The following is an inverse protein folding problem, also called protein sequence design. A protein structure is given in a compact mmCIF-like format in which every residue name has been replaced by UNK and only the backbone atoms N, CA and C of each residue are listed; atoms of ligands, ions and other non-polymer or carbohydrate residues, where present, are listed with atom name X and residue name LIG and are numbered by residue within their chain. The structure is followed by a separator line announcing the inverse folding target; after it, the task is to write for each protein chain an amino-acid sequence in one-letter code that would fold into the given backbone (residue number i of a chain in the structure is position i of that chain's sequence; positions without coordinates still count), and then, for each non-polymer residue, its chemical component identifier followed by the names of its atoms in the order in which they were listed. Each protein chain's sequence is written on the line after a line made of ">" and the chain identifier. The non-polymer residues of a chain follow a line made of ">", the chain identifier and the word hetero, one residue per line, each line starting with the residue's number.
data_IF_716459857739
#
_entry.id   IF_716459857739
#
_cell.length_a   1.000
_cell.length_b   1.000
_cell.length_c   1.000
_cell.angle_alpha   90.00
_cell.angle_beta   90.00
_cell.angle_gamma   90.00
#
_symmetry.space_group_name_H-M   'P 1'
#
loop_
_entity.id
_entity.type
_entity.pdbx_description
1 polymer ?
#
# COMPACT_ATOMS: atom_id res chain seq x y z
N UNK A 1 -11.32 -2.89 -9.80
CA UNK A 1 -11.75 -4.16 -10.45
C UNK A 1 -12.57 -4.66 -9.49
N UNK A 2 -13.76 -5.86 -10.01
CA UNK A 2 -14.20 -6.87 -8.58
C UNK A 2 -12.93 -7.58 -8.04
N UNK A 3 -13.20 -8.05 -6.17
CA UNK A 3 -12.72 -8.67 -5.63
C UNK A 3 -11.99 -10.29 -6.20
N UNK A 4 -13.04 -10.64 -7.17
CA UNK A 4 -12.33 -12.04 -7.36
C UNK A 4 -11.63 -11.87 -8.37
N UNK A 5 -11.37 -10.82 -9.68
CA UNK A 5 -11.14 -10.15 -10.50
C UNK A 5 -9.37 -9.61 -9.79
N UNK A 6 -9.26 -9.23 -8.81
CA UNK A 6 -8.24 -8.52 -7.93
C UNK A 6 -7.35 -9.60 -7.25
N UNK A 7 -7.81 -11.00 -6.64
CA UNK A 7 -7.44 -11.65 -5.79
C UNK A 7 -6.57 -12.94 -7.01
N UNK A 8 -7.20 -13.16 -8.19
CA UNK A 8 -6.69 -13.81 -9.35
C UNK A 8 -5.39 -13.35 -9.69
N UNK A 9 -5.58 -12.29 -10.11
CA UNK A 9 -4.26 -11.20 -10.60
C UNK A 9 -2.91 -11.37 -9.23
N UNK A 10 -3.41 -10.94 -8.34
CA UNK A 10 -2.13 -10.58 -7.27
C UNK A 10 -1.43 -11.75 -6.28
N UNK A 11 -3.02 -12.74 -6.19
CA UNK A 11 -2.93 -13.92 -5.09
C UNK A 11 -1.45 -14.82 -5.79
N UNK A 12 -1.66 -15.22 -6.93
CA UNK A 12 -0.59 -16.25 -7.28
C UNK A 12 0.68 -15.67 -7.56
N UNK A 13 1.00 -14.08 -7.51
CA UNK A 13 2.25 -13.59 -7.67
C UNK A 13 2.74 -13.60 -5.99
N UNK A 14 1.83 -12.93 -5.37
CA UNK A 14 2.00 -12.95 -3.84
C UNK A 14 2.54 -14.45 -3.39
N UNK A 15 1.87 -15.67 -4.35
CA UNK A 15 2.47 -16.64 -3.61
C UNK A 15 3.53 -17.07 -4.19
N UNK A 16 3.87 -16.86 -5.53
CA UNK A 16 5.15 -17.02 -5.82
C UNK A 16 6.61 -16.29 -5.21
N UNK A 17 6.46 -15.28 -4.85
CA UNK A 17 7.51 -13.97 -3.71
C UNK A 17 7.75 -14.86 -2.62
N UNK A 18 6.75 -15.77 -1.99
CA UNK A 18 6.58 -16.31 -0.72
C UNK A 18 7.15 -14.91 0.35
N UNK A 19 7.90 -15.89 1.58
CA UNK A 19 8.51 -14.80 2.68
C UNK A 19 7.13 -14.67 3.91
N UNK A 20 6.14 -13.76 3.05
CA UNK A 20 5.09 -13.57 4.26
C UNK A 20 3.76 -14.51 3.46
N UNK A 21 3.08 -14.88 4.71
CA UNK A 21 1.55 -15.56 3.81
C UNK A 21 0.72 -14.70 2.83
N UNK A 22 0.52 -15.29 1.79
CA UNK A 22 0.18 -14.76 0.50
C UNK A 22 -1.59 -13.80 0.71
N UNK A 23 -2.01 -14.84 1.42
CA UNK A 23 -3.82 -13.62 2.19
C UNK A 23 -3.11 -12.79 2.31
N UNK A 24 -2.25 -12.62 3.83
CA UNK A 24 -2.01 -10.88 4.25
C UNK A 24 -1.29 -10.19 2.90
N UNK A 25 -0.52 -10.37 2.06
CA UNK A 25 0.54 -9.68 0.88
C UNK A 25 -0.91 -9.25 -0.23
N UNK A 26 -1.91 -9.99 0.01
CA UNK A 26 -3.06 -9.71 -1.12
C UNK A 26 -3.98 -8.98 -0.57
N UNK A 27 -4.34 -9.18 0.60
CA UNK A 27 -5.28 -8.12 1.55
C UNK A 27 -5.14 -6.81 1.59
N UNK A 28 -3.83 -6.80 2.14
CA UNK A 28 -2.78 -5.48 2.29
C UNK A 28 -3.19 -4.77 0.91
N UNK A 29 -2.66 -5.20 -0.20
CA UNK A 29 -2.62 -4.67 -1.59
C UNK A 29 -4.28 -4.18 -1.92
N UNK A 30 -5.17 -5.15 -1.97
CA UNK A 30 -6.71 -4.56 -1.86
C UNK A 30 -7.26 -3.17 -1.09
N UNK A 31 -6.81 -3.54 -0.14
CA UNK A 31 -6.98 -2.40 1.06
C UNK A 31 -6.61 -1.07 0.63
N UNK A 32 -5.05 -1.43 0.17
CA UNK A 32 -4.35 -0.01 -0.09
C UNK A 32 -4.33 0.48 -1.31
N UNK A 33 -5.23 -0.26 -2.30
CA UNK A 33 -5.35 -0.08 -3.84
C UNK A 33 -7.09 0.16 -4.13
N UNK A 34 -7.79 -0.11 -2.89
CA UNK A 34 -9.24 -0.07 -2.95
C UNK A 34 -9.70 -1.29 -4.36
N UNK A 35 -8.98 -2.34 -4.20
CA UNK A 35 -9.60 -3.64 -5.41
C UNK A 35 -8.79 -2.99 -6.38
N UNK A 36 -7.83 -2.03 -6.51
CA UNK A 36 -6.83 -2.10 -7.56
C UNK A 36 -7.35 -0.42 -8.11
N UNK A 37 -9.00 -0.18 -7.71
CA UNK A 37 -9.63 1.22 -8.35
C UNK A 37 -8.51 2.91 -8.23
N UNK A 38 -7.51 2.52 -7.34
CA UNK A 38 -6.80 3.59 -7.14
C UNK A 38 -5.34 3.53 -7.15
N UNK A 39 -4.93 2.35 -8.11
CA UNK A 39 -3.95 1.76 -8.43
C UNK A 39 -3.14 2.77 -9.43
N UNK A 40 -2.06 3.32 -9.15
CA UNK A 40 -1.16 3.81 -10.46
C UNK A 40 -0.39 2.55 -11.08
N UNK A 41 -0.99 2.06 -12.57
CA UNK A 41 -0.44 1.37 -12.96
C UNK A 41 -0.46 -0.51 -12.44
N UNK A 42 0.90 -0.66 -12.07
CA UNK A 42 1.19 -2.10 -11.24
C UNK A 42 1.60 -1.20 -9.94
N UNK A 43 1.37 -0.28 -9.37
CA UNK A 43 1.58 0.54 -8.02
C UNK A 43 0.56 0.32 -7.42
N UNK A 44 0.25 -0.67 -6.27
CA UNK A 44 -0.76 -0.48 -5.75
C UNK A 44 -0.90 -0.49 -4.47
N UNK A 45 0.19 0.37 -3.89
CA UNK A 45 0.46 1.19 -2.63
C UNK A 45 1.31 2.78 -2.84
N UNK A 46 1.17 2.88 -4.15
CA UNK A 46 0.74 4.24 -4.22
C UNK A 46 2.25 4.83 -3.83
N UNK A 47 3.33 3.75 -4.38
CA UNK A 47 4.48 4.37 -3.79
C UNK A 47 5.16 5.23 -4.47
N UNK A 48 5.63 6.38 -3.88
CA UNK A 48 6.48 7.41 -4.50
C UNK A 48 7.63 7.09 -4.72
N UNK A 49 8.15 8.06 -5.57
CA UNK A 49 9.58 7.85 -6.14
C UNK A 49 10.69 7.34 -4.91
N UNK A 50 10.58 8.80 -3.77
CA UNK A 50 11.22 8.41 -2.72
C UNK A 50 13.11 9.29 -3.27
N UNK A 51 13.74 9.33 -2.49
CA UNK A 51 15.36 9.69 -2.41
C UNK A 51 16.14 8.76 -3.42
N UNK A 52 15.70 7.03 -2.82
CA UNK A 52 16.29 5.56 -3.13
C UNK A 52 16.52 5.34 -4.75
N UNK A 53 14.79 5.39 -5.25
CA UNK A 53 15.20 4.74 -6.23
C UNK A 53 15.41 5.13 -7.49
N UNK A 54 15.84 4.31 -8.22
CA UNK A 54 16.48 4.66 -9.38
C UNK A 54 15.76 4.17 -10.80
N UNK A 55 14.75 3.29 -10.66
CA UNK A 55 13.73 2.48 -11.44
C UNK A 55 12.63 3.88 -12.72
N UNK A 56 12.32 3.48 -13.52
CA UNK A 56 11.19 3.90 -14.20
C UNK A 56 10.08 5.12 -13.56
N UNK A 57 9.44 5.80 -13.32
CA UNK A 57 8.79 6.25 -12.75
C UNK A 57 8.08 7.02 -13.55
N UNK A 58 6.41 7.53 -12.73
CA UNK A 58 5.32 8.30 -13.29
C UNK A 58 4.89 9.37 -13.20
N UNK A 59 4.51 10.59 -13.94
CA UNK A 59 4.06 11.89 -13.16
C UNK A 59 2.75 12.13 -12.92
N UNK A 60 2.41 11.58 -11.88
CA UNK A 60 0.81 11.35 -11.98
C UNK A 60 0.22 12.53 -11.11
N UNK A 61 -1.11 13.73 -11.30
CA UNK A 61 -1.95 13.99 -10.60
C UNK A 61 -2.36 13.49 -9.64
N UNK A 62 -2.23 13.56 -8.22
CA UNK A 62 -3.36 12.71 -6.84
C UNK A 62 -3.21 14.37 -5.60
N UNK A 63 -4.00 13.42 -4.94
CA UNK A 63 -4.41 14.69 -3.65
C UNK A 63 -3.34 14.20 -2.56
N UNK A 64 -3.30 15.03 -2.23
CA UNK A 64 -2.49 15.02 -1.10
C UNK A 64 -2.75 16.18 0.27
N UNK A 65 -3.11 15.86 1.10
CA UNK A 65 -3.37 16.63 2.77
C UNK A 65 -2.42 16.62 3.58
N UNK A 66 -1.99 18.22 3.87
CA UNK A 66 -1.11 18.90 4.59
C UNK A 66 -2.22 20.21 5.68
N UNK A 67 -1.37 20.10 6.64
CA UNK A 67 -1.86 20.66 7.90
C UNK A 67 -1.59 22.61 7.89
N UNK A 68 -0.59 22.99 6.49
CA UNK A 68 -0.17 24.41 6.31
C UNK A 68 -0.70 24.63 4.49
N UNK A 69 -0.57 25.81 4.31
CA UNK A 69 -0.54 26.18 3.00
C UNK A 69 0.07 26.49 1.90
N UNK A 70 1.25 26.17 2.47
CA UNK A 70 2.96 26.44 1.99
C UNK A 70 3.54 25.56 1.36
N UNK A 71 2.85 24.30 1.36
CA UNK A 71 4.18 22.92 0.91
C UNK A 71 4.37 23.15 -0.42
N UNK A 72 5.65 22.93 -1.20
CA UNK A 72 5.96 23.15 -2.04
C UNK A 72 7.10 21.90 -2.38
N UNK A 73 6.75 21.54 -3.58
CA UNK A 73 7.59 20.80 -4.76
C UNK A 73 8.61 20.72 -5.90
N UNK A 74 9.49 20.08 -5.55
CA UNK A 74 10.58 20.61 -6.63
C UNK A 74 10.57 19.67 -8.27
N UNK A 75 10.82 20.83 -9.02
CA UNK A 75 10.39 20.17 -10.65
C UNK A 75 10.78 18.77 -10.72
N UNK A 76 9.77 17.96 -11.19
CA UNK A 76 8.99 17.88 -12.11
C UNK A 76 7.72 17.80 -11.03
N UNK A 77 7.93 17.57 -9.92
CA UNK A 77 6.74 17.99 -9.06
C UNK A 77 6.42 19.30 -8.97
N UNK A 78 5.20 19.43 -8.02
CA UNK A 78 4.58 20.54 -8.14
C UNK A 78 3.19 20.72 -7.69
N UNK A 79 2.61 21.49 -6.86
CA UNK A 79 1.59 21.78 -6.52
C UNK A 79 0.46 22.47 -8.06
N UNK A 80 -0.26 21.83 -8.44
CA UNK A 80 -1.53 22.51 -8.95
C UNK A 80 -2.64 23.80 -8.00
N UNK A 81 -3.08 23.06 -7.18
CA UNK A 81 -4.32 23.45 -6.67
C UNK A 81 -3.89 23.51 -5.24
N UNK A 82 -4.49 24.28 -3.85
CA UNK A 82 -4.54 23.93 -2.63
C UNK A 82 -6.36 24.70 -1.88
N UNK A 83 -6.92 24.05 -1.71
CA UNK A 83 -8.44 24.41 -1.25
C UNK A 83 -8.12 24.20 0.54
N UNK A 84 -8.19 24.97 1.64
CA UNK A 84 -8.74 25.21 2.83
C UNK A 84 -9.51 24.51 3.07
N UNK A 85 -9.25 23.31 4.07
CA UNK A 85 -11.00 22.40 4.84
C UNK A 85 -11.42 23.02 6.06
N UNK A 86 -9.86 23.18 6.66
CA UNK A 86 -10.08 23.61 7.83
C UNK A 86 -9.03 24.27 8.36
N UNK A 87 -8.88 24.73 10.01
CA UNK A 87 -7.69 25.57 9.66
C UNK A 87 -6.16 24.83 9.87
N UNK A 88 -6.12 23.83 9.93
CA UNK A 88 -5.05 22.76 10.45
C UNK A 88 -5.24 21.31 9.19
N UNK A 89 -6.01 22.18 8.04
CA UNK A 89 -6.51 20.81 7.13
C UNK A 89 -6.83 21.45 5.23
N UNK A 90 -5.75 21.45 4.51
CA UNK A 90 -5.50 21.81 3.28
C UNK A 90 -5.38 20.71 2.14
N UNK A 91 -6.61 20.52 1.50
CA UNK A 91 -6.29 19.94 0.27
C UNK A 91 -5.66 20.50 -0.70
N UNK A 92 -4.83 19.38 -1.03
CA UNK A 92 -3.86 19.73 -2.65
C UNK A 92 -4.18 18.80 -3.44
N UNK A 93 -4.13 19.76 -4.92
CA UNK A 93 -3.58 18.57 -6.15
C UNK A 93 -2.59 18.85 -6.54
N UNK A 94 -1.72 17.66 -6.73
CA UNK A 94 -0.41 18.30 -7.00
C UNK A 94 0.22 17.11 -7.62
N UNK A 95 1.09 17.28 -8.71
CA UNK A 95 1.86 16.24 -9.65
C UNK A 95 2.95 15.64 -8.95
N UNK A 96 2.99 14.62 -8.54
CA UNK A 96 4.18 13.44 -7.72
C UNK A 96 5.10 12.67 -8.85
N UNK A 97 5.74 12.23 -8.43
CA UNK A 97 6.28 10.81 -9.17
C UNK A 97 6.25 9.88 -8.52
N UNK A 98 5.71 9.04 -9.05
CA UNK A 98 5.31 7.57 -8.61
C UNK A 98 6.57 6.55 -9.13
N UNK A 99 6.64 5.34 -8.33
CA UNK A 99 7.42 4.38 -8.62
C UNK A 99 6.30 3.64 -10.13
N UNK A 100 7.00 3.16 -11.09
CA UNK A 100 6.16 3.00 -12.62
C UNK A 100 7.23 1.51 -12.51
N UNK A 101 6.52 0.09 -12.38
CA UNK A 101 6.72 -0.92 -12.42
C UNK A 101 6.46 -1.83 -13.46
N UNK A 102 7.22 -2.92 -13.57
CA UNK A 102 6.99 -3.28 -15.03
C UNK A 102 5.52 -4.60 -14.35
N UNK A 103 6.03 -5.13 -12.98
CA UNK A 103 4.95 -6.01 -13.06
C UNK A 103 4.69 -5.34 -11.95
N UNK A 104 2.99 -6.01 -11.71
CA UNK A 104 2.68 -5.92 -10.44
C UNK A 104 3.57 -7.29 -9.15
N UNK A 105 4.13 -7.78 -9.33
CA UNK A 105 5.33 -9.06 -8.98
C UNK A 105 6.39 -7.84 -8.26
N UNK A 106 7.04 -7.08 -9.09
CA UNK A 106 8.05 -6.20 -8.86
C UNK A 106 7.39 -5.19 -7.60
N UNK A 107 6.11 -4.58 -7.68
CA UNK A 107 5.44 -3.51 -6.92
C UNK A 107 5.40 -4.31 -5.22
N UNK A 108 5.00 -5.99 -5.29
CA UNK A 108 4.88 -6.35 -4.00
C UNK A 108 6.21 -6.71 -3.42
N UNK A 109 7.35 -6.98 -4.22
CA UNK A 109 8.76 -7.26 -3.92
C UNK A 109 8.94 -5.90 -3.07
N UNK A 110 8.91 -4.90 -3.75
CA UNK A 110 9.39 -3.94 -3.38
C UNK A 110 8.46 -3.22 -2.09
N UNK A 111 7.33 -3.42 -1.85
CA UNK A 111 6.42 -3.32 -0.89
C UNK A 111 7.00 -4.56 0.25
N UNK A 112 7.27 -5.47 0.40
CA UNK A 112 8.15 -6.47 0.89
C UNK A 112 9.22 -5.81 1.37
N UNK A 113 10.16 -5.53 0.91
CA UNK A 113 11.40 -4.51 1.40
C UNK A 113 11.42 -3.42 2.49
N UNK A 114 9.99 -3.09 2.39
CA UNK A 114 9.97 -1.82 3.25
C UNK A 114 9.30 -2.70 4.83
N UNK A 115 8.53 -3.90 4.49
CA UNK A 115 8.20 -4.84 5.86
C UNK A 115 9.46 -5.11 6.35
N UNK A 116 10.29 -5.18 5.63
CA UNK A 116 11.40 -6.43 6.31
C UNK A 116 12.54 -4.45 7.03
N UNK A 117 11.84 -3.40 7.13
CA UNK A 117 12.93 -2.83 8.08
C UNK A 117 13.01 -3.01 9.24
N UNK A 118 14.02 -2.37 10.13
CA UNK A 118 14.41 -2.73 11.44
C UNK A 118 13.55 -2.14 12.48
N UNK A 119 12.63 -1.45 11.90
CA UNK A 119 11.33 -0.94 12.88
C UNK A 119 10.11 -1.87 12.57
N UNK A 120 10.11 -2.74 11.82
CA UNK A 120 9.04 -4.00 11.87
C UNK A 120 9.76 -4.81 12.09
N UNK A 121 10.91 -5.13 12.89
CA UNK A 121 11.27 -6.49 13.45
C UNK A 121 10.96 -7.54 14.29
N UNK A 122 10.03 -6.81 14.84
CA UNK A 122 9.26 -7.26 16.14
C UNK A 122 7.85 -7.70 15.69
N UNK A 123 7.42 -7.64 14.70
CA UNK A 123 6.30 -8.39 13.74
C UNK A 123 6.75 -9.02 13.14
N UNK A 124 8.07 -8.88 12.76
CA UNK A 124 9.19 -10.24 11.17
C UNK A 124 8.36 -11.90 11.95
N UNK A 125 8.56 -12.20 13.19
CA UNK A 125 8.63 -13.48 13.56
C UNK A 125 7.21 -13.86 12.99
N UNK A 126 6.31 -13.09 13.26
CA UNK A 126 4.33 -13.23 12.39
C UNK A 126 3.98 -13.18 11.40
N UNK A 127 5.20 -13.17 10.41
CA UNK A 127 4.68 -12.73 8.94
C UNK A 127 3.82 -14.04 7.91
N UNK A 128 3.88 -15.18 8.70
CA UNK A 128 2.96 -16.58 8.41
C UNK A 128 1.99 -16.41 8.89
N UNK A 129 1.44 -15.78 9.58
CA UNK A 129 0.00 -15.40 10.76
C UNK A 129 -0.34 -14.43 9.91
N UNK A 130 -1.51 -14.12 9.02
CA UNK A 130 -1.88 -12.44 9.15
C UNK A 130 -2.71 -12.02 9.90
N UNK A 131 -3.39 -12.66 10.77
CA UNK A 131 -3.98 -11.85 12.00
C UNK A 131 -3.15 -11.26 13.03
N UNK A 132 -1.63 -12.27 13.48
CA UNK A 132 -1.24 -11.81 14.23
C UNK A 132 -0.36 -10.81 13.42
N UNK A 133 0.15 -11.24 12.50
CA UNK A 133 1.14 -10.10 11.79
C UNK A 133 0.76 -8.34 11.77
N UNK A 134 -1.06 -8.39 10.68
CA UNK A 134 -1.80 -7.17 10.99
C UNK A 134 -1.20 -6.17 12.69
N UNK A 135 -1.92 -7.24 13.56
CA UNK A 135 -1.89 -6.59 14.80
C UNK A 135 -0.24 -5.96 15.50
N UNK A 136 0.40 -6.73 15.51
CA UNK A 136 2.26 -6.65 15.28
C UNK A 136 2.78 -5.32 14.68
N UNK A 137 2.17 -5.26 13.45
CA UNK A 137 2.33 -3.85 12.77
C UNK A 137 1.84 -2.73 12.79
N UNK A 138 0.72 -3.06 13.81
CA UNK A 138 -0.13 -1.56 14.30
C UNK A 138 0.17 -1.38 15.91
N UNK A 139 0.35 -2.09 16.41
CA UNK A 139 0.63 -1.94 18.50
C UNK A 139 1.21 -0.88 18.67
N UNK A 140 2.51 -0.44 18.28
CA UNK A 140 3.11 -0.07 18.30
C UNK A 140 4.36 -0.02 19.56
N UNK A 141 4.42 -1.45 18.91
CA UNK A 141 6.18 -1.67 19.38
C UNK A 141 7.03 -2.20 18.97
N UNK A 142 7.16 -2.08 17.63
CA UNK A 142 7.45 -1.28 16.82
C UNK A 142 7.20 0.07 16.19
N UNK A 143 7.57 0.08 14.92
CA UNK A 143 7.07 1.15 13.79
C UNK A 143 5.92 0.35 13.42
N UNK A 144 4.89 1.96 13.59
CA UNK A 144 3.00 1.85 12.87
C UNK A 144 3.58 1.69 11.36
N UNK A 145 3.14 0.94 11.10
CA UNK A 145 2.84 0.58 9.49
C UNK A 145 1.56 1.66 9.29
N UNK A 146 0.56 1.41 9.86
CA UNK A 146 -0.84 2.34 9.66
C UNK A 146 -1.55 2.96 10.88
N UNK A 147 -1.46 4.30 10.61
CA UNK A 147 -2.24 5.04 12.43
C UNK A 147 -3.83 4.94 12.35
N UNK A 148 -4.31 4.28 11.27
CA UNK A 148 -6.11 4.56 11.84
C UNK A 148 -6.02 3.10 12.54
N UNK A 149 -7.43 3.16 13.91
CA UNK A 149 -7.13 2.66 14.70
C UNK A 149 -7.84 1.48 14.72
N UNK A 150 -8.95 1.40 13.59
CA UNK A 150 -9.24 0.05 12.89
C UNK A 150 -8.68 -0.69 11.95
N UNK A 151 -7.23 -0.55 11.17
CA UNK A 151 -6.79 -0.87 10.27
C UNK A 151 -6.42 -2.49 10.45
N UNK A 152 -6.36 -2.96 11.60
CA UNK A 152 -6.19 -4.26 12.08
C UNK A 152 -7.41 -5.22 11.29
N UNK A 153 -8.62 -4.69 12.13
CA UNK A 153 -10.43 -5.15 11.86
C UNK A 153 -10.47 -5.02 10.27
N UNK A 154 -10.03 -3.79 9.24
CA UNK A 154 -10.25 -4.03 8.25
C UNK A 154 -9.32 -4.32 7.67
N UNK A 155 -7.79 -5.86 7.76
CA UNK A 155 -7.12 -6.20 7.50
C UNK A 155 -8.10 -7.59 7.40
N UNK A 156 -8.78 -8.16 8.88
CA UNK A 156 -9.43 -9.10 9.00
C UNK A 156 -10.36 -9.63 8.34
N UNK A 157 -11.45 -8.01 7.79
CA UNK A 157 -12.16 -8.52 6.68
C UNK A 157 -12.24 -8.91 5.50
N UNK A 158 -10.68 -7.83 5.33
CA UNK A 158 -10.24 -8.41 3.90
C UNK A 158 -9.58 -9.81 3.57
N UNK A 159 -9.21 -10.43 4.88
CA UNK A 159 -8.41 -11.69 4.81
C UNK A 159 -9.58 -12.75 4.33
N UNK A 160 -10.46 -12.25 5.51
CA UNK A 160 -11.90 -13.45 5.30
C UNK A 160 -12.42 -13.50 3.70
N UNK A 161 -12.56 -12.33 3.11
CA UNK A 161 -12.73 -12.19 1.49
C UNK A 161 -12.13 -13.07 0.99
N UNK A 162 -10.64 -12.71 1.10
CA UNK A 162 -9.66 -13.20 -0.03
C UNK A 162 -9.38 -14.77 -0.11
N UNK A 163 -9.76 -15.37 1.42
CA UNK A 163 -9.51 -16.78 1.78
C UNK A 163 -10.47 -17.27 0.99
N UNK A 164 -11.71 -16.80 1.27
CA UNK A 164 -13.33 -17.54 0.43
C UNK A 164 -13.03 -17.36 -0.98
N UNK A 165 -12.67 -16.15 -1.73
CA UNK A 165 -12.21 -16.25 -3.14
C UNK A 165 -11.00 -17.11 -3.40
N UNK A 166 -10.15 -17.29 -2.94
CA UNK A 166 -9.16 -17.86 -2.95
C UNK A 166 -9.69 -19.78 -3.33
N UNK A 167 -10.56 -19.82 -1.98
CA UNK A 167 -11.20 -21.27 -2.18
C UNK A 167 -12.47 -21.45 -3.47
N UNK A 168 -12.99 -20.55 -3.90
CA UNK A 168 -13.48 -20.66 -4.96
C UNK A 168 -13.21 -20.86 -6.21
N UNK A 169 -12.17 -20.42 -6.22
CA UNK A 169 -11.14 -20.15 -7.36
C UNK A 169 -10.06 -20.91 -7.68
N UNK A 170 -9.86 -22.27 -7.30
CA UNK A 170 -8.97 -22.72 -6.58
C UNK A 170 -7.54 -22.69 -6.97
N UNK A 171 -6.96 -21.43 -5.79
CA UNK A 171 -5.77 -21.05 -6.09
C UNK A 171 -4.50 -21.23 -5.25
#
# INVERSE_FOLDING_TARGET
>A
MEPSEFVKWVYPQAKKMGGIDPVFVTAQAALESGWGKSAIGNNLFGITKGSTWKGAVQLVTTTEYFSRPDVTFKAPEKVIQVVKLSEYRYKYTVKRLFRDYDSVADCLSDHFMLLQLPQFADAWPYRKNPELYVRRLVDGVGGKYATAPDYADAMDRVFKMVRRIVKEEGL
#
